data_IF_643416798850
#
_entry.id   IF_643416798850
#
_cell.length_a   1.000
_cell.length_b   1.000
_cell.length_c   1.000
_cell.angle_alpha   90.00
_cell.angle_beta   90.00
_cell.angle_gamma   90.00
#
_symmetry.space_group_name_H-M   'P 1'
#
loop_
_entity.id
_entity.type
_entity.pdbx_description
1 polymer ?
#
# COMPACT_ATOMS: atom_id res chain seq x y z
N UNK A 1 -19.70 10.83 10.42
CA UNK A 1 -19.10 10.36 9.26
C UNK A 1 -17.68 11.19 9.28
N UNK A 2 -17.47 11.78 9.67
CA UNK A 2 -15.98 12.48 10.04
C UNK A 2 -14.87 11.75 10.53
N UNK A 3 -15.37 11.20 11.70
CA UNK A 3 -14.49 10.30 12.61
C UNK A 3 -14.28 9.18 11.68
N UNK A 4 -14.47 8.59 10.93
CA UNK A 4 -14.41 7.51 10.31
C UNK A 4 -13.31 7.72 9.36
N UNK A 5 -13.28 9.16 8.30
CA UNK A 5 -12.14 9.60 8.05
C UNK A 5 -10.52 9.43 8.94
N UNK A 6 -10.96 10.20 10.24
CA UNK A 6 -10.21 10.53 10.64
C UNK A 6 -8.73 9.55 11.42
N UNK A 7 -9.79 8.46 11.80
CA UNK A 7 -9.63 7.29 12.45
C UNK A 7 -8.90 6.16 11.54
N UNK A 8 -9.27 6.30 9.76
CA UNK A 8 -8.64 5.82 8.88
C UNK A 8 -7.02 6.30 8.33
N UNK A 9 -7.21 7.82 8.30
CA UNK A 9 -5.47 8.18 7.95
C UNK A 9 -4.77 7.82 9.42
N UNK A 10 -5.26 7.88 10.74
CA UNK A 10 -4.62 7.67 11.52
C UNK A 10 -4.07 6.33 11.41
N UNK A 11 -4.30 5.29 11.57
CA UNK A 11 -3.84 3.63 11.07
C UNK A 11 -3.30 3.82 10.05
N UNK A 12 -3.53 4.40 8.73
CA UNK A 12 -2.71 4.49 8.00
C UNK A 12 -1.29 4.73 8.04
N UNK A 13 -1.61 6.18 8.55
CA UNK A 13 -0.23 6.95 8.91
C UNK A 13 0.46 5.93 10.10
N UNK A 14 0.24 5.05 10.98
CA UNK A 14 0.77 4.11 11.84
C UNK A 14 1.32 2.68 11.00
N UNK A 15 0.81 2.70 9.60
CA UNK A 15 0.79 1.61 9.20
C UNK A 15 2.35 1.65 8.23
N UNK A 16 2.49 2.92 8.08
CA UNK A 16 3.52 3.88 7.12
C UNK A 16 4.40 4.03 8.23
N UNK A 17 4.62 4.72 8.88
CA UNK A 17 5.48 4.60 10.02
C UNK A 17 6.34 2.70 10.52
N UNK A 18 4.87 1.67 10.73
CA UNK A 18 5.45 0.44 11.15
C UNK A 18 6.30 -0.05 9.60
N UNK A 19 5.66 0.20 8.69
CA UNK A 19 6.54 -0.34 7.51
C UNK A 19 7.95 0.52 7.00
N UNK A 20 8.47 1.46 7.35
CA UNK A 20 9.54 2.53 7.19
C UNK A 20 10.25 1.82 8.17
N UNK A 21 9.85 1.50 9.53
CA UNK A 21 10.94 0.82 10.55
C UNK A 21 11.10 -0.27 9.79
N UNK A 22 10.24 -1.50 9.48
CA UNK A 22 10.40 -2.58 8.35
C UNK A 22 11.70 -2.32 7.66
N UNK A 23 11.57 -1.58 6.53
CA UNK A 23 12.39 -1.14 5.64
C UNK A 23 13.84 -0.95 6.21
N UNK A 24 13.72 -0.33 7.09
CA UNK A 24 15.28 0.06 7.90
C UNK A 24 15.62 -1.14 8.08
N UNK A 25 15.16 -1.96 8.86
CA UNK A 25 15.57 -3.49 9.61
C UNK A 25 15.33 -4.31 9.21
N UNK A 26 14.70 -4.37 8.07
CA UNK A 26 14.64 -5.85 7.03
C UNK A 26 16.32 -6.28 6.33
N UNK A 27 16.94 -7.44 6.88
CA UNK A 27 17.84 -7.72 6.82
C UNK A 27 18.27 -8.60 5.56
N UNK A 28 17.18 -8.72 4.74
CA UNK A 28 17.34 -8.90 3.52
C UNK A 28 16.80 -8.48 2.54
N UNK A 29 16.81 -8.86 1.16
CA UNK A 29 17.12 -7.63 0.13
C UNK A 29 15.51 -7.88 -0.36
N UNK A 30 14.72 -8.85 -0.35
CA UNK A 30 13.50 -9.10 -0.06
C UNK A 30 12.71 -8.68 0.41
N UNK A 31 12.63 -8.62 2.10
CA UNK A 31 11.84 -7.66 2.74
C UNK A 31 11.86 -6.47 2.67
N UNK A 32 12.63 -5.70 1.99
CA UNK A 32 12.68 -4.18 1.60
C UNK A 32 12.21 -3.81 0.41
N UNK A 33 12.26 -4.83 -0.48
CA UNK A 33 11.75 -5.15 -1.94
C UNK A 33 10.13 -4.88 -1.46
N UNK A 34 9.40 -5.88 -0.27
CA UNK A 34 8.09 -6.20 -0.13
C UNK A 34 7.79 -4.89 0.51
N UNK A 35 8.60 -4.48 1.68
CA UNK A 35 8.41 -3.37 2.46
C UNK A 35 8.03 -2.42 1.68
N UNK A 36 8.94 -1.72 0.15
CA UNK A 36 8.85 -0.79 -0.34
C UNK A 36 7.35 -0.75 -1.36
N UNK A 37 6.42 -2.05 -1.80
CA UNK A 37 5.52 -2.19 -2.47
C UNK A 37 4.63 -1.93 -1.52
N UNK A 38 4.39 -2.43 0.13
CA UNK A 38 3.96 -2.15 0.51
C UNK A 38 3.30 -0.52 1.13
N UNK A 39 4.86 -0.03 1.14
CA UNK A 39 4.60 1.77 1.38
C UNK A 39 3.70 1.91 0.23
N UNK A 40 4.25 1.72 -1.12
CA UNK A 40 3.02 2.59 -2.16
C UNK A 40 1.87 2.40 -2.28
N UNK A 41 1.24 0.73 -2.09
CA UNK A 41 0.16 0.68 -1.76
C UNK A 41 -0.47 1.48 -0.16
N UNK A 42 0.07 1.75 0.85
CA UNK A 42 -0.44 2.78 2.00
C UNK A 42 -0.57 4.02 1.28
N UNK A 43 0.74 4.66 0.22
CA UNK A 43 0.26 6.00 -0.40
C UNK A 43 -0.89 6.08 -0.97
N UNK A 44 -1.60 4.62 -1.81
CA UNK A 44 -2.36 4.85 -2.79
C UNK A 44 -4.14 5.10 -1.92
N UNK A 45 -3.89 3.90 -0.72
CA UNK A 45 -4.84 3.78 0.25
C UNK A 45 -5.18 5.24 0.91
N UNK A 46 -4.36 6.00 1.27
CA UNK A 46 -4.16 7.42 1.69
C UNK A 46 -4.40 8.44 0.71
N UNK A 47 -4.26 8.00 -0.58
CA UNK A 47 -5.02 9.02 -1.46
C UNK A 47 -6.47 8.85 -2.06
N UNK A 48 -6.78 7.41 -1.69
CA UNK A 48 -8.46 7.07 -1.68
C UNK A 48 -9.02 7.54 -0.56
N UNK A 49 -8.71 7.66 0.28
CA UNK A 49 -9.24 8.18 1.35
C UNK A 49 -9.45 9.71 1.25
N UNK A 50 -8.79 10.24 0.42
CA UNK A 50 -8.27 12.01 0.43
C UNK A 50 -9.23 11.86 -0.70
N UNK A 51 -9.62 11.29 -2.08
CA UNK A 51 -10.65 11.75 -2.80
C UNK A 51 -11.95 11.47 -2.08
N UNK A 52 -12.49 10.42 -1.34
CA UNK A 52 -13.11 10.22 -0.44
C UNK A 52 -14.32 11.11 0.72
N UNK A 53 -13.20 11.65 1.07
CA UNK A 53 -13.23 13.36 1.42
C UNK A 53 -13.74 14.78 0.99
N UNK A 54 -13.13 14.59 -0.29
CA UNK A 54 -13.91 15.76 -0.98
C UNK A 54 -15.43 15.39 -1.81
N UNK A 55 -15.84 14.36 -1.36
CA UNK A 55 -17.06 14.03 -1.86
C UNK A 55 -17.22 14.42 -3.36
N UNK A 56 -16.82 14.54 -3.88
CA UNK A 56 -16.72 14.67 -5.83
C UNK A 56 -16.70 13.70 -6.13
N UNK A 57 -17.72 12.76 -6.84
CA UNK A 57 -17.15 11.28 -7.80
C UNK A 57 -16.42 11.48 -8.32
N UNK A 58 -15.40 13.05 -8.96
CA UNK A 58 -14.79 13.42 -9.90
C UNK A 58 -14.13 12.10 -10.58
N UNK A 59 -13.57 11.26 -10.16
CA UNK A 59 -12.49 10.04 -10.57
C UNK A 59 -12.94 8.50 -10.27
N UNK A 60 -13.91 8.08 -10.71
CA UNK A 60 -14.32 6.83 -10.89
C UNK A 60 -13.05 5.69 -11.42
N UNK A 61 -13.02 6.73 -12.53
CA UNK A 61 -11.72 6.08 -13.19
C UNK A 61 -9.81 5.71 -12.76
N UNK A 62 -10.04 6.89 -11.67
CA UNK A 62 -8.85 6.91 -10.80
C UNK A 62 -8.87 6.13 -9.64
N UNK A 63 -9.96 5.82 -9.26
CA UNK A 63 -10.19 4.89 -8.11
C UNK A 63 -10.09 3.12 -8.87
N UNK A 64 -10.50 2.70 -9.65
CA UNK A 64 -10.27 2.19 -10.87
C UNK A 64 -8.87 1.81 -10.85
N UNK A 65 -7.81 2.83 -11.01
CA UNK A 65 -6.74 2.54 -11.71
C UNK A 65 -5.41 2.13 -10.42
N UNK A 66 -5.93 3.08 -9.09
CA UNK A 66 -5.48 2.61 -7.42
C UNK A 66 -6.00 0.99 -7.16
N UNK A 67 -7.00 0.66 -7.79
CA UNK A 67 -7.59 -0.59 -7.64
C UNK A 67 -6.47 -1.84 -8.50
N UNK A 68 -6.39 -1.21 -9.62
CA UNK A 68 -5.25 -1.97 -10.02
C UNK A 68 -3.92 -2.13 -9.89
N UNK A 69 -3.52 -0.88 -9.49
CA UNK A 69 -1.66 -0.54 -8.92
C UNK A 69 -1.91 -1.38 -7.75
N UNK A 70 -2.73 -1.42 -7.02
CA UNK A 70 -2.89 -2.02 -5.45
C UNK A 70 -2.47 -3.50 -5.33
N UNK A 71 -3.61 -4.02 -6.76
CA UNK A 71 -3.25 -5.47 -7.27
C UNK A 71 -2.29 -6.03 -7.95
N UNK A 72 -1.80 -5.08 -8.74
CA UNK A 72 -0.31 -5.34 -9.37
C UNK A 72 0.71 -5.10 -8.23
N UNK A 73 0.53 -4.06 -7.65
CA UNK A 73 1.68 -4.38 -6.48
C UNK A 73 1.98 -5.77 -5.26
N UNK A 74 0.68 -6.45 -4.97
CA UNK A 74 0.66 -7.32 -4.36
C UNK A 74 0.93 -8.69 -5.22
N UNK A 75 0.75 -8.48 -6.62
CA UNK A 75 1.12 -9.74 -7.95
C UNK A 75 2.48 -9.77 -7.44
N UNK A 76 2.74 -8.79 -8.01
CA UNK A 76 4.58 -8.33 -8.36
C UNK A 76 4.94 -8.98 -6.92
N UNK A 77 4.76 -8.67 -5.20
CA UNK A 77 5.37 -8.89 -4.95
C UNK A 77 5.31 -10.74 -4.45
N UNK A 78 3.99 -11.14 -4.84
CA UNK A 78 3.69 -12.51 -4.90
C UNK A 78 4.85 -13.16 -5.58
N UNK A 79 4.67 -12.63 -7.45
CA UNK A 79 6.09 -13.11 -8.27
C UNK A 79 7.29 -13.38 -7.75
N UNK A 80 7.69 -11.85 -7.03
CA UNK A 80 9.17 -11.65 -6.50
C UNK A 80 9.50 -13.14 -5.29
N UNK A 81 8.73 -13.64 -4.30
CA UNK A 81 8.72 -14.52 -3.45
C UNK A 81 8.90 -15.75 -4.62
N UNK A 82 7.88 -16.50 -5.19
CA UNK A 82 8.11 -17.91 -6.44
C UNK A 82 9.42 -17.47 -6.82
N UNK A 83 10.02 -16.37 -7.75
CA UNK A 83 11.23 -16.61 -8.31
C UNK A 83 12.65 -16.55 -7.15
N UNK A 84 12.20 -16.31 -6.08
CA UNK A 84 12.92 -16.94 -5.15
C UNK A 84 12.99 -18.29 -4.44
N UNK A 85 11.55 -18.99 -4.60
CA UNK A 85 12.31 -20.85 -4.34
C UNK A 85 13.17 -21.11 -5.60
N UNK A 86 14.18 -21.45 -5.39
CA UNK A 86 15.29 -22.20 -5.96
C UNK A 86 14.68 -23.64 -5.33
N UNK A 87 14.01 -24.49 -6.27
CA UNK A 87 14.22 -25.55 -6.66
C UNK A 87 14.14 -26.20 -4.75
N UNK A 88 13.44 -26.86 -3.89
CA UNK A 88 13.16 -28.00 -2.80
C UNK A 88 12.16 -29.14 -3.44
#
# INVERSE_FOLDING_TARGET
>A
MFWVFVITLALLTAAVLLVLVRLMRGPSTLDRIVSMDVFVTLLIAATCVAIGWQREAQNIALLAAFALLAFIGSVSAARLIEKKEPYR
#
